data_IF_903228337400
#
_entry.id   IF_903228337400
#
_cell.length_a   1.000
_cell.length_b   1.000
_cell.length_c   1.000
_cell.angle_alpha   90.00
_cell.angle_beta   90.00
_cell.angle_gamma   90.00
#
_symmetry.space_group_name_H-M   'P 1'
#
loop_
_entity.id
_entity.type
_entity.pdbx_description
1 polymer ?
#
# COMPACT_ATOMS: atom_id res chain seq x y z
N UNK A 1 -14.71 56.64 -18.67
CA UNK A 1 -14.20 55.06 -18.01
C UNK A 1 -14.96 53.92 -17.85
N UNK A 2 -15.32 52.90 -18.62
CA UNK A 2 -15.92 52.05 -18.88
C UNK A 2 -15.53 50.77 -17.73
N UNK A 3 -16.27 50.68 -16.56
CA UNK A 3 -15.91 49.62 -15.41
C UNK A 3 -16.85 48.41 -16.24
N UNK A 4 -15.59 47.41 -16.59
CA UNK A 4 -16.23 46.23 -16.85
C UNK A 4 -17.16 45.14 -15.89
N UNK A 5 -18.17 45.78 -15.85
CA UNK A 5 -19.01 44.45 -14.70
C UNK A 5 -18.93 42.71 -15.08
N UNK A 6 -17.78 42.73 -14.30
CA UNK A 6 -17.88 40.55 -14.68
C UNK A 6 -19.18 40.62 -14.18
N UNK A 7 -19.57 40.05 -15.10
CA UNK A 7 -21.15 39.06 -14.44
C UNK A 7 -20.84 38.05 -14.09
N UNK A 8 -21.58 37.94 -12.41
CA UNK A 8 -21.46 36.78 -11.35
C UNK A 8 -21.97 35.51 -11.84
N UNK A 9 -22.60 35.48 -13.12
CA UNK A 9 -23.12 34.12 -13.15
C UNK A 9 -22.00 33.20 -14.31
N UNK A 10 -20.94 33.66 -14.80
CA UNK A 10 -19.55 33.15 -15.62
C UNK A 10 -18.84 32.29 -13.94
N UNK A 11 -18.81 33.36 -12.95
CA UNK A 11 -17.82 32.58 -12.33
C UNK A 11 -18.11 31.95 -11.69
N UNK A 12 -19.82 31.62 -11.31
CA UNK A 12 -20.68 30.59 -10.60
C UNK A 12 -20.25 29.25 -11.47
N UNK A 13 -20.42 29.02 -12.79
CA UNK A 13 -20.45 28.08 -14.05
C UNK A 13 -18.61 27.84 -13.95
N UNK A 14 -17.99 28.49 -13.62
CA UNK A 14 -16.55 27.86 -14.17
C UNK A 14 -16.53 27.24 -12.89
N UNK A 15 -16.97 27.39 -11.54
CA UNK A 15 -16.76 27.01 -10.27
C UNK A 15 -17.34 25.81 -10.20
N UNK A 16 -18.64 25.43 -11.01
CA UNK A 16 -19.67 24.21 -10.65
C UNK A 16 -19.12 22.93 -11.66
N UNK A 17 -18.42 23.55 -12.87
CA UNK A 17 -17.94 22.26 -13.57
C UNK A 17 -16.51 21.55 -13.45
N UNK A 18 -15.96 22.45 -12.52
CA UNK A 18 -14.82 22.03 -11.69
C UNK A 18 -15.00 21.10 -10.96
N UNK A 19 -15.52 21.43 -10.53
CA UNK A 19 -16.46 20.59 -8.86
C UNK A 19 -16.95 19.48 -9.25
N UNK A 20 -17.64 19.44 -10.58
CA UNK A 20 -17.85 18.06 -10.67
C UNK A 20 -17.00 17.25 -11.32
N UNK A 21 -16.29 17.74 -12.16
CA UNK A 21 -14.50 17.07 -12.96
C UNK A 21 -13.87 16.47 -11.78
N UNK A 22 -13.57 17.17 -10.63
CA UNK A 22 -13.00 16.53 -9.34
C UNK A 22 -13.56 15.78 -8.80
N UNK A 23 -15.09 15.35 -8.73
CA UNK A 23 -15.71 14.60 -8.08
C UNK A 23 -15.96 13.35 -9.13
N UNK A 24 -16.10 13.52 -10.41
CA UNK A 24 -15.78 12.51 -11.30
C UNK A 24 -14.19 11.59 -11.25
N UNK A 25 -13.19 12.49 -11.65
CA UNK A 25 -12.18 12.07 -11.70
C UNK A 25 -11.83 11.08 -9.98
N UNK A 26 -11.87 12.13 -9.25
CA UNK A 26 -12.14 10.88 -7.83
C UNK A 26 -12.70 9.65 -7.87
N UNK A 27 -14.02 9.60 -8.38
CA UNK A 27 -14.85 8.35 -8.25
C UNK A 27 -14.29 7.23 -9.63
N UNK A 28 -13.83 7.70 -10.41
CA UNK A 28 -13.35 6.94 -11.39
C UNK A 28 -12.08 6.57 -10.85
N UNK A 29 -11.36 7.47 -10.62
CA UNK A 29 -9.89 6.57 -10.22
C UNK A 29 -10.00 5.20 -8.54
N UNK A 30 -11.30 5.91 -8.24
CA UNK A 30 -11.43 5.04 -6.81
C UNK A 30 -11.66 3.09 -7.53
N UNK A 31 -12.92 3.16 -8.77
CA UNK A 31 -13.32 2.25 -9.60
C UNK A 31 -12.21 1.90 -10.28
N UNK A 32 -11.79 2.62 -11.00
CA UNK A 32 -10.05 2.20 -12.12
C UNK A 32 -9.00 1.40 -11.26
N UNK A 33 -9.14 1.52 -10.14
CA UNK A 33 -7.77 1.64 -9.41
C UNK A 33 -7.16 -0.45 -8.91
N UNK A 34 -8.33 -0.88 -9.38
CA UNK A 34 -8.44 -2.21 -9.25
C UNK A 34 -7.88 -2.75 -10.62
N UNK A 35 -8.30 -2.50 -11.89
CA UNK A 35 -8.12 -2.94 -13.02
C UNK A 35 -6.88 -2.19 -13.55
N UNK A 36 -5.59 -3.30 -13.89
CA UNK A 36 -4.40 -2.62 -14.28
C UNK A 36 -4.07 -1.74 -15.58
N UNK A 37 -5.32 -1.41 -16.56
CA UNK A 37 -5.31 -0.41 -17.45
C UNK A 37 -5.64 0.27 -17.25
N UNK A 38 -7.32 0.34 -16.43
CA UNK A 38 -7.62 1.26 -16.07
C UNK A 38 -6.76 2.30 -15.21
N UNK A 39 -6.24 1.88 -13.63
CA UNK A 39 -5.75 2.32 -13.44
C UNK A 39 -4.58 3.45 -14.10
N UNK A 40 -4.16 3.09 -14.82
CA UNK A 40 -2.97 3.94 -15.76
C UNK A 40 -3.78 5.30 -16.45
N UNK A 41 -5.14 4.90 -16.68
CA UNK A 41 -5.49 6.40 -17.51
C UNK A 41 -6.06 7.14 -16.96
N UNK A 42 -7.14 6.59 -15.15
CA UNK A 42 -7.48 7.51 -14.25
C UNK A 42 -6.03 7.71 -13.16
N UNK A 43 -4.70 7.19 -13.27
CA UNK A 43 -3.97 7.97 -12.51
C UNK A 43 -3.19 9.40 -13.66
N UNK A 44 -3.35 9.44 -14.58
CA UNK A 44 -3.08 10.47 -15.77
C UNK A 44 -3.96 11.27 -15.75
N UNK A 45 -5.21 11.04 -15.33
CA UNK A 45 -6.60 12.16 -15.37
C UNK A 45 -6.41 13.04 -13.90
N UNK A 46 -6.22 12.40 -13.01
CA UNK A 46 -6.16 12.75 -11.96
C UNK A 46 -4.87 14.66 -11.52
N UNK A 47 -4.12 14.25 -11.97
CA UNK A 47 -3.05 15.62 -12.11
C UNK A 47 -3.52 16.63 -13.00
N UNK A 48 -4.09 16.49 -14.16
CA UNK A 48 -5.06 17.04 -15.70
C UNK A 48 -6.14 17.78 -14.59
N UNK A 49 -7.15 17.04 -13.94
CA UNK A 49 -7.84 17.76 -13.29
C UNK A 49 -7.86 18.68 -11.99
N UNK A 50 -6.46 18.09 -11.60
CA UNK A 50 -5.88 19.05 -10.45
C UNK A 50 -5.25 20.34 -10.92
N UNK A 51 -4.68 20.19 -12.08
CA UNK A 51 -4.19 21.89 -12.45
C UNK A 51 -5.32 22.17 -13.19
N UNK A 52 -6.38 22.12 -13.22
CA UNK A 52 -7.65 22.69 -13.85
C UNK A 52 -8.44 23.09 -12.34
N UNK A 53 -8.51 22.41 -11.47
CA UNK A 53 -9.24 22.62 -10.35
C UNK A 53 -8.62 23.97 -9.50
N UNK A 54 -7.35 24.45 -10.18
CA UNK A 54 -6.32 25.48 -9.04
C UNK A 54 -5.30 24.64 -8.31
N UNK A 55 -5.16 23.57 -8.52
CA UNK A 55 -4.57 22.56 -7.44
C UNK A 55 -2.88 23.04 -6.94
N UNK A 56 -2.40 23.93 -8.38
CA UNK A 56 -0.88 24.44 -7.96
C UNK A 56 -0.55 25.66 -6.79
N UNK A 57 -1.75 26.40 -7.10
CA UNK A 57 -2.23 27.36 -5.54
C UNK A 57 -2.43 26.79 -4.66
N UNK A 58 -2.77 25.85 -4.57
CA UNK A 58 -3.09 24.72 -3.01
C UNK A 58 -1.57 23.73 -2.88
N UNK A 59 -0.95 24.02 -3.76
CA UNK A 59 0.17 22.96 -3.44
C UNK A 59 1.68 23.39 -2.46
N UNK A 60 1.78 24.84 -1.58
CA UNK A 60 2.01 25.27 -0.70
C UNK A 60 1.34 23.99 0.85
N UNK A 61 -0.04 24.05 0.79
CA UNK A 61 -0.56 23.64 1.76
C UNK A 61 -0.61 22.56 1.70
N UNK A 62 -0.44 21.46 0.52
CA UNK A 62 -0.44 19.77 0.69
C UNK A 62 0.63 19.87 0.89
N UNK A 63 2.08 20.55 0.85
CA UNK A 63 3.21 20.22 1.38
C UNK A 63 3.35 20.26 2.62
N UNK A 64 2.38 20.76 3.46
CA UNK A 64 2.56 20.38 5.08
C UNK A 64 2.28 19.10 5.60
N UNK A 65 1.87 18.55 4.76
CA UNK A 65 1.35 16.70 4.70
C UNK A 65 2.89 15.93 5.02
N UNK A 66 3.57 15.31 6.33
CA UNK A 66 4.21 14.58 6.23
C UNK A 66 5.01 13.81 4.89
N UNK A 67 3.54 13.03 5.02
CA UNK A 67 3.81 11.80 3.57
C UNK A 67 3.83 12.62 2.44
N UNK A 68 3.17 13.54 1.84
CA UNK A 68 4.06 14.53 0.93
C UNK A 68 4.97 14.63 0.45
N UNK A 69 5.66 15.09 1.38
CA UNK A 69 7.45 15.89 1.65
C UNK A 69 8.28 14.22 1.58
N UNK A 70 7.49 13.44 2.56
CA UNK A 70 8.61 12.01 2.34
C UNK A 70 8.73 11.59 0.95
N UNK A 71 7.29 11.50 0.04
CA UNK A 71 7.03 10.63 -1.16
C UNK A 71 7.98 12.03 -2.21
N UNK A 72 8.10 12.90 -2.10
CA UNK A 72 8.51 13.69 -2.69
C UNK A 72 10.35 13.45 -2.83
N UNK A 73 10.76 13.38 -1.07
CA UNK A 73 12.18 13.20 -0.80
C UNK A 73 12.11 11.64 -1.13
N UNK A 74 11.88 10.61 -1.19
CA UNK A 74 12.20 9.62 -1.67
C UNK A 74 12.18 9.28 -3.71
N UNK A 75 11.52 10.21 -3.82
CA UNK A 75 11.27 10.57 -5.78
C UNK A 75 12.94 11.24 -6.03
N UNK A 76 12.69 12.17 -5.76
CA UNK A 76 13.93 13.21 -5.95
C UNK A 76 15.78 11.91 -5.46
N UNK A 77 15.52 11.20 -4.46
CA UNK A 77 16.93 10.34 -4.26
C UNK A 77 17.13 9.80 -5.33
N UNK A 78 16.23 8.70 -5.68
CA UNK A 78 16.29 7.65 -6.61
C UNK A 78 16.14 8.13 -8.06
N UNK A 79 15.52 9.69 -8.00
CA UNK A 79 16.11 10.17 -9.53
C UNK A 79 17.46 10.53 -9.44
N UNK A 80 18.20 11.22 -8.12
CA UNK A 80 19.50 11.40 -8.26
C UNK A 80 20.66 10.17 -8.45
N UNK A 81 20.06 9.00 -7.96
CA UNK A 81 20.40 7.40 -8.19
C UNK A 81 20.54 7.75 -9.61
N UNK A 82 20.01 8.01 -10.59
CA UNK A 82 20.54 7.58 -11.71
C UNK A 82 21.39 8.31 -12.57
N UNK A 83 21.82 9.24 -11.74
CA UNK A 83 23.02 10.15 -12.41
C UNK A 83 24.52 8.83 -11.81
N UNK A 84 24.58 8.41 -11.14
CA UNK A 84 25.88 7.63 -10.87
C UNK A 84 25.12 5.81 -11.30
N UNK A 85 23.68 5.68 -12.05
CA UNK A 85 23.38 4.05 -12.46
C UNK A 85 24.72 3.82 -13.71
N UNK A 86 25.12 2.51 -13.87
CA UNK A 86 25.72 2.05 -14.80
C UNK A 86 24.51 1.84 -15.76
N UNK A 87 23.04 1.84 -15.97
CA UNK A 87 22.18 1.71 -16.75
C UNK A 87 21.21 2.58 -16.31
N UNK A 88 21.47 3.98 -16.94
CA UNK A 88 20.21 4.49 -17.08
C UNK A 88 18.98 4.47 -17.48
N UNK A 89 18.81 3.90 -18.37
CA UNK A 89 17.45 2.97 -19.07
C UNK A 89 16.49 2.54 -18.20
N UNK A 90 17.40 1.58 -17.35
CA UNK A 90 16.82 0.57 -15.78
C UNK A 90 16.52 1.47 -14.86
N UNK A 91 17.39 2.23 -14.38
CA UNK A 91 16.99 3.23 -13.45
C UNK A 91 15.94 4.49 -13.52
N UNK A 92 15.94 4.75 -14.80
CA UNK A 92 14.57 5.50 -15.39
C UNK A 92 13.40 4.79 -15.20
N UNK A 93 12.95 3.47 -15.39
CA UNK A 93 11.95 2.52 -15.40
C UNK A 93 11.90 2.14 -13.87
N UNK A 94 12.92 1.90 -13.08
CA UNK A 94 12.34 1.66 -11.77
C UNK A 94 12.27 2.78 -11.11
N UNK A 95 12.71 4.05 -11.30
CA UNK A 95 11.87 5.12 -10.99
C UNK A 95 10.82 5.80 -11.38
N UNK A 96 10.41 5.51 -12.20
CA UNK A 96 8.74 5.63 -12.73
C UNK A 96 8.55 4.84 -12.14
N UNK A 97 7.98 3.90 -11.95
CA UNK A 97 7.93 3.11 -10.69
C UNK A 97 7.08 4.08 -9.28
N UNK A 98 8.51 4.58 -8.55
CA UNK A 98 8.25 5.65 -7.47
C UNK A 98 7.68 6.95 -7.95
N UNK A 99 7.91 7.26 -8.92
CA UNK A 99 7.30 8.63 -9.52
C UNK A 99 5.77 8.26 -9.19
N UNK A 100 5.49 7.16 -9.60
CA UNK A 100 4.02 7.06 -9.84
C UNK A 100 3.08 7.25 -8.62
N UNK A 101 3.48 7.19 -6.82
CA UNK A 101 3.05 7.08 -5.99
C UNK A 101 2.86 8.77 -5.76
N UNK A 102 3.14 9.74 -6.40
CA UNK A 102 3.04 11.10 -6.27
C UNK A 102 1.95 11.50 -6.48
N UNK A 103 1.14 10.05 -7.12
CA UNK A 103 -0.53 10.27 -7.43
C UNK A 103 -1.40 10.77 -6.12
N UNK A 104 -0.62 10.43 -5.07
CA UNK A 104 -1.53 11.31 -4.00
C UNK A 104 -1.54 12.36 -3.51
N UNK A 105 -0.45 13.30 -4.33
CA UNK A 105 -0.47 14.91 -4.66
C UNK A 105 -1.74 15.57 -4.84
N UNK A 106 -1.69 15.35 -6.11
CA UNK A 106 -3.08 15.61 -6.86
C UNK A 106 -4.56 14.95 -5.87
N UNK A 107 -4.63 13.51 -5.94
CA UNK A 107 -5.67 12.77 -5.13
C UNK A 107 -5.99 13.80 -3.66
N UNK A 108 -5.12 14.00 -2.95
CA UNK A 108 -5.14 14.28 -1.73
C UNK A 108 -5.46 15.92 -1.48
N UNK A 109 -5.21 16.54 -2.31
CA UNK A 109 -5.13 18.37 -2.69
C UNK A 109 -6.57 18.50 -3.55
N UNK A 110 -7.17 17.33 -4.20
CA UNK A 110 -8.37 17.29 -4.65
C UNK A 110 -9.78 17.01 -3.72
N UNK A 111 -9.03 16.39 -2.91
CA UNK A 111 -10.34 16.03 -1.67
C UNK A 111 -10.95 17.53 -0.54
N UNK A 112 -12.17 17.66 -0.98
CA UNK A 112 -12.85 18.19 -0.22
C UNK A 112 -14.57 18.02 0.62
N UNK A 113 -14.88 18.70 1.42
CA UNK A 113 -16.12 18.49 2.20
C UNK A 113 -16.97 17.72 1.49
N UNK A 114 -17.62 18.42 0.02
CA UNK A 114 -18.15 17.90 -0.98
C UNK A 114 -17.82 16.46 -2.16
N UNK A 115 -16.73 16.75 -1.81
CA UNK A 115 -15.74 15.82 -2.72
C UNK A 115 -15.72 14.28 -2.24
N UNK A 116 -15.68 14.42 -0.80
CA UNK A 116 -15.09 13.09 -0.04
C UNK A 116 -16.01 11.78 -0.12
N UNK A 117 -17.66 12.25 -0.09
CA UNK A 117 -18.62 10.97 -0.50
C UNK A 117 -18.48 10.13 -2.07
N UNK A 118 -17.58 11.25 -3.36
CA UNK A 118 -17.57 10.39 -4.03
C UNK A 118 -16.62 9.88 -4.30
N UNK A 119 -15.32 9.78 -3.53
CA UNK A 119 -14.31 9.48 -3.16
C UNK A 119 -14.12 8.08 -2.78
N UNK A 120 -15.06 7.85 -1.50
CA UNK A 120 -15.49 6.88 -0.96
C UNK A 120 -16.32 6.12 -1.46
N UNK A 121 -17.22 6.30 -2.15
CA UNK A 121 -18.23 5.66 -3.13
C UNK A 121 -17.27 4.95 -3.67
N UNK A 122 -16.05 5.87 -4.83
CA UNK A 122 -15.47 4.90 -6.07
C UNK A 122 -14.66 4.14 -5.09
N UNK A 123 -14.25 4.15 -4.42
CA UNK A 123 -13.22 3.30 -3.93
C UNK A 123 -14.28 2.18 -3.04
N UNK A 124 -15.01 2.17 -2.50
CA UNK A 124 -15.79 1.01 -2.42
C UNK A 124 -16.31 0.22 -3.07
N UNK A 125 -17.06 1.14 -4.21
CA UNK A 125 -17.90 0.46 -5.13
C UNK A 125 -16.22 -0.75 -6.20
N UNK A 126 -15.58 0.34 -6.56
CA UNK A 126 -14.47 -0.73 -6.92
C UNK A 126 -13.79 -1.85 -5.76
N UNK A 127 -13.74 -1.84 -4.66
CA UNK A 127 -13.22 -2.36 -3.87
C UNK A 127 -14.01 -4.03 -3.62
N UNK A 128 -15.65 -3.52 -3.27
CA UNK A 128 -16.34 -4.70 -3.31
C UNK A 128 -16.56 -5.44 -4.97
N UNK A 129 -16.60 -4.84 -5.88
CA UNK A 129 -16.56 -5.38 -6.84
C UNK A 129 -15.21 -6.09 -7.38
N UNK A 130 -13.93 -6.02 -7.04
CA UNK A 130 -12.79 -6.90 -6.84
C UNK A 130 -13.12 -7.83 -5.77
N UNK A 131 -13.30 -7.60 -4.83
CA UNK A 131 -13.35 -8.79 -3.56
C UNK A 131 -14.41 -10.01 -4.49
N UNK A 132 -15.89 -9.39 -5.18
CA UNK A 132 -16.90 -10.49 -5.64
C UNK A 132 -16.45 -10.83 -6.82
N UNK A 133 -15.66 -10.24 -7.77
CA UNK A 133 -14.54 -11.32 -8.36
C UNK A 133 -13.66 -11.99 -8.42
N UNK A 134 -12.95 -11.42 -7.14
CA UNK A 134 -12.11 -12.62 -6.43
C UNK A 134 -12.85 -14.16 -6.11
N UNK A 135 -13.87 -13.56 -5.30
CA UNK A 135 -14.79 -14.43 -4.60
C UNK A 135 -15.35 -15.77 -6.06
N UNK A 136 -15.68 -15.29 -7.08
CA UNK A 136 -15.68 -15.86 -7.97
C UNK A 136 -14.95 -16.71 -8.94
N UNK A 137 -13.80 -15.94 -8.54
CA UNK A 137 -12.06 -17.03 -9.23
C UNK A 137 -11.91 -17.95 -8.47
N UNK A 138 -12.18 -17.88 -7.23
CA UNK A 138 -11.89 -19.03 -6.29
C UNK A 138 -13.07 -19.64 -6.45
N UNK A 139 -14.28 -19.30 -6.18
CA UNK A 139 -15.24 -20.62 -5.97
C UNK A 139 -15.46 -21.49 -7.34
N UNK A 140 -15.77 -20.56 -8.52
CA UNK A 140 -15.99 -20.86 -9.21
C UNK A 140 -15.36 -21.70 -10.62
N UNK A 141 -14.38 -20.62 -10.79
CA UNK A 141 -13.19 -21.06 -11.46
C UNK A 141 -12.12 -21.87 -11.14
N UNK A 142 -11.79 -21.74 -9.72
CA UNK A 142 -10.48 -22.95 -8.62
C UNK A 142 -9.64 -21.45 -9.47
N UNK A 143 -9.60 -20.72 -9.59
CA UNK A 143 -7.97 -19.75 -9.20
C UNK A 143 -7.40 -18.80 -8.21
N UNK A 144 -6.61 -18.54 -8.03
CA UNK A 144 -6.09 -17.65 -6.88
C UNK A 144 -5.58 -16.15 -7.68
N UNK A 145 -6.52 -15.32 -7.03
CA UNK A 145 -5.99 -13.34 -7.59
C UNK A 145 -7.13 -13.19 -8.08
N UNK A 146 -7.17 -12.21 -9.24
CA UNK A 146 -8.05 -11.79 -10.26
C UNK A 146 -7.09 -11.59 -12.03
N UNK A 147 -7.22 -12.94 -12.28
CA UNK A 147 -6.36 -12.81 -13.88
C UNK A 147 -7.11 -11.69 -14.83
N UNK A 148 -8.09 -11.30 -14.70
CA UNK A 148 -9.06 -11.02 -15.76
C UNK A 148 -8.71 -9.22 -15.07
N UNK A 149 -8.72 -8.58 -14.24
CA UNK A 149 -8.11 -7.66 -13.45
C UNK A 149 -6.76 -7.29 -13.31
N UNK A 150 -5.65 -8.34 -14.38
CA UNK A 150 -4.37 -8.39 -14.01
C UNK A 150 -4.06 -8.11 -12.52
N UNK A 151 -4.21 -8.60 -11.60
CA UNK A 151 -4.13 -8.93 -10.27
C UNK A 151 -3.71 -10.32 -9.87
N UNK A 152 -2.32 -10.78 -9.42
CA UNK A 152 -2.14 -11.49 -9.10
C UNK A 152 -2.55 -12.11 -7.70
N UNK A 153 -2.68 -13.03 -7.16
CA UNK A 153 -2.93 -13.75 -6.09
C UNK A 153 -2.39 -12.84 -4.72
N UNK A 154 -1.10 -12.38 -4.78
CA UNK A 154 -0.29 -11.97 -3.87
C UNK A 154 -0.65 -10.19 -3.89
N UNK A 155 -1.11 -9.54 -4.85
CA UNK A 155 -1.51 -8.62 -4.66
C UNK A 155 -2.89 -8.31 -4.20
N UNK A 156 -3.95 -9.50 -4.47
CA UNK A 156 -5.14 -9.69 -4.07
C UNK A 156 -5.21 -9.91 -2.60
N UNK A 157 -4.75 -10.58 -2.11
CA UNK A 157 -4.08 -11.05 -0.84
C UNK A 157 -3.74 -9.53 -0.11
N UNK A 158 -2.68 -9.09 -0.58
CA UNK A 158 -2.36 -7.36 -0.28
C UNK A 158 -3.81 -6.84 0.18
N UNK A 159 -4.53 -6.86 -0.99
CA UNK A 159 -6.10 -5.88 -0.67
C UNK A 159 -6.73 -6.42 0.40
N UNK A 160 -7.28 -7.99 0.38
CA UNK A 160 -7.67 -8.43 1.52
C UNK A 160 -6.95 -7.69 2.98
N UNK A 161 -6.29 -7.87 3.23
CA UNK A 161 -5.20 -7.79 4.42
C UNK A 161 -5.74 -6.72 4.90
N UNK A 162 -5.61 -5.31 3.83
CA UNK A 162 -5.40 -3.82 3.97
C UNK A 162 -7.33 -3.58 4.62
N UNK A 163 -7.98 -4.43 3.63
CA UNK A 163 -9.60 -4.46 4.22
C UNK A 163 -9.56 -4.88 5.49
N UNK A 164 -9.49 -5.90 5.76
CA UNK A 164 -9.63 -6.40 6.87
C UNK A 164 -8.99 -5.72 8.28
N UNK A 165 -7.99 -5.00 7.81
CA UNK A 165 -6.90 -3.76 9.09
C UNK A 165 -7.98 -2.84 9.28
N UNK A 166 -8.53 -2.15 7.84
CA UNK A 166 -9.34 -1.23 7.80
C UNK A 166 -10.80 -1.39 8.81
N UNK A 167 -11.45 -2.76 8.71
CA UNK A 167 -12.71 -3.19 8.85
C UNK A 167 -12.49 -3.33 10.48
N UNK A 168 -11.63 -3.89 10.68
CA UNK A 168 -11.09 -3.63 12.31
C UNK A 168 -11.18 -2.72 12.81
N UNK A 169 -10.39 -1.62 12.41
CA UNK A 169 -9.83 -0.33 12.79
C UNK A 169 -11.34 0.57 13.18
N UNK A 170 -12.42 0.30 12.02
CA UNK A 170 -13.83 0.77 11.64
C UNK A 170 -14.47 0.07 13.20
N UNK A 171 -14.17 -0.72 13.38
CA UNK A 171 -15.39 -1.78 14.36
C UNK A 171 -14.81 -1.33 15.67
N UNK A 172 -13.77 -0.78 15.89
CA UNK A 172 -13.08 -0.47 17.18
C UNK A 172 -12.89 0.90 17.83
N UNK A 173 -13.60 1.50 16.34
CA UNK A 173 -13.87 3.84 16.47
C UNK A 173 -15.38 3.09 16.36
N UNK A 174 -16.17 2.75 16.21
CA UNK A 174 -17.98 2.73 15.92
C UNK A 174 -18.13 2.99 16.95
N UNK A 175 -19.54 4.02 17.65
CA UNK A 175 -20.20 3.64 18.51
C UNK A 175 -21.55 2.96 18.43
N UNK A 176 -21.84 2.47 17.08
CA UNK A 176 -23.04 1.93 16.74
C UNK A 176 -22.63 0.30 16.75
N UNK A 177 -23.35 -0.52 17.65
CA UNK A 177 -23.51 -2.09 17.83
C UNK A 177 -23.79 -2.66 16.90
N UNK A 178 -24.55 -2.37 15.73
CA UNK A 178 -24.92 -2.85 14.36
C UNK A 178 -23.84 -2.93 13.59
N UNK A 179 -23.03 -1.31 12.94
CA UNK A 179 -22.22 -1.64 12.68
C UNK A 179 -20.90 -2.14 12.89
N UNK A 180 -20.63 -2.18 14.16
CA UNK A 180 -19.40 -2.52 15.20
C UNK A 180 -19.25 -4.46 14.49
N UNK A 181 -20.51 -4.85 14.64
CA UNK A 181 -21.01 -6.36 14.38
C UNK A 181 -20.56 -6.33 12.78
N UNK A 182 -20.99 -5.61 12.11
CA UNK A 182 -21.23 -5.56 10.67
C UNK A 182 -19.34 -5.20 9.80
N UNK A 183 -18.93 -4.84 10.73
CA UNK A 183 -17.41 -4.79 10.13
C UNK A 183 -16.32 -5.88 11.05
N UNK A 184 -16.97 -6.21 11.98
CA UNK A 184 -16.15 -7.47 12.35
C UNK A 184 -16.14 -8.71 11.26
N UNK A 185 -17.56 -8.88 11.13
CA UNK A 185 -17.75 -9.75 10.07
C UNK A 185 -17.00 -9.77 8.85
N UNK A 186 -17.27 -8.53 8.42
CA UNK A 186 -16.64 -7.87 7.20
C UNK A 186 -15.27 -8.69 7.43
N UNK A 187 -14.18 -7.93 8.14
CA UNK A 187 -12.85 -8.61 8.38
C UNK A 187 -12.44 -9.58 8.51
N UNK A 188 -13.61 -10.67 9.31
CA UNK A 188 -13.89 -12.38 9.22
C UNK A 188 -13.50 -12.43 7.67
N UNK A 189 -14.88 -12.26 7.16
CA UNK A 189 -14.99 -12.46 5.44
C UNK A 189 -13.80 -12.72 4.83
N UNK A 190 -12.80 -11.35 4.84
CA UNK A 190 -11.64 -10.65 4.44
C UNK A 190 -10.53 -11.41 4.79
N UNK A 191 -10.48 -11.69 5.90
CA UNK A 191 -9.32 -13.09 6.20
C UNK A 191 -9.71 -14.31 5.83
N UNK A 192 -11.06 -14.63 5.69
CA UNK A 192 -11.23 -16.59 5.24
C UNK A 192 -10.77 -16.51 3.65
N UNK A 193 -10.74 -14.98 2.93
CA UNK A 193 -10.64 -15.10 1.86
C UNK A 193 -9.41 -14.80 1.58
N UNK A 194 -8.60 -14.30 2.63
CA UNK A 194 -6.89 -14.45 2.11
C UNK A 194 -6.28 -15.50 2.22
N UNK A 195 -6.54 -16.25 3.32
CA UNK A 195 -6.15 -17.56 3.93
C UNK A 195 -6.79 -18.57 2.71
N UNK A 196 -7.34 -18.50 2.08
CA UNK A 196 -7.57 -19.19 0.52
C UNK A 196 -6.58 -18.64 -0.42
N UNK A 197 -5.74 -17.49 -0.58
CA UNK A 197 -5.08 -17.42 -1.26
C UNK A 197 -3.29 -17.85 -0.94
N UNK A 198 -2.54 -18.36 -2.07
CA UNK A 198 -1.05 -18.59 -1.12
C UNK A 198 -0.45 -17.74 -0.46
N UNK A 199 -0.59 -16.23 -0.23
CA UNK A 199 0.88 -15.67 0.12
C UNK A 199 0.82 -15.55 1.41
N UNK A 200 1.49 -16.88 2.09
CA UNK A 200 1.63 -16.73 3.37
C UNK A 200 2.50 -15.75 4.06
N UNK A 201 3.66 -14.98 3.39
CA UNK A 201 4.06 -13.32 3.77
C UNK A 201 3.19 -12.56 4.40
N UNK A 202 2.22 -12.28 3.20
CA UNK A 202 1.47 -11.45 3.47
C UNK A 202 0.50 -11.30 3.93
N UNK A 203 -0.14 -12.83 4.47
CA UNK A 203 -0.90 -12.92 5.59
C UNK A 203 -0.59 -13.21 6.90
N UNK A 204 0.62 -13.64 7.24
CA UNK A 204 1.52 -13.13 8.36
C UNK A 204 1.96 -11.40 8.49
N UNK A 205 1.92 -10.52 8.00
CA UNK A 205 2.16 -9.45 8.07
C UNK A 205 0.89 -8.82 8.28
N UNK A 206 -0.17 -9.49 7.94
CA UNK A 206 -1.96 -9.21 7.89
C UNK A 206 -2.15 -9.07 9.45
N UNK A 207 -2.28 -10.52 10.04
CA UNK A 207 -2.39 -11.29 11.59
C UNK A 207 -1.22 -10.16 12.14
N UNK A 208 -0.29 -10.24 11.55
CA UNK A 208 1.16 -9.29 13.11
C UNK A 208 -0.18 -7.99 13.12
N UNK A 209 0.21 -7.07 11.98
CA UNK A 209 -0.27 -5.62 11.85
C UNK A 209 -1.95 -5.94 12.84
N UNK A 210 -3.26 -6.55 12.54
CA UNK A 210 -4.09 -6.89 13.04
C UNK A 210 -3.98 -7.30 14.19
N UNK A 211 -3.01 -7.62 15.02
CA UNK A 211 -2.75 -8.08 16.35
C UNK A 211 -2.34 -6.52 17.14
N UNK A 212 -1.72 -5.86 16.27
CA UNK A 212 -1.01 -4.46 16.58
C UNK A 212 -1.92 -3.39 16.87
N UNK A 213 -2.97 -3.44 15.55
CA UNK A 213 -3.98 -2.68 15.86
C UNK A 213 -4.90 -2.83 17.34
N UNK A 214 -4.92 -4.08 17.54
CA UNK A 214 -6.47 -4.57 18.30
C UNK A 214 -5.69 -4.20 19.58
N UNK A 215 -4.64 -4.49 19.77
CA UNK A 215 -3.61 -4.06 21.08
C UNK A 215 -3.78 -2.74 21.50
N UNK A 216 -3.80 -1.67 20.44
CA UNK A 216 -3.37 -0.80 20.48
C UNK A 216 -4.83 -0.02 21.05
N UNK A 217 -5.85 -0.18 20.42
CA UNK A 217 -7.08 -0.23 20.52
C UNK A 217 -7.83 -0.73 22.15
N UNK A 218 -7.43 -1.64 22.68
CA UNK A 218 -7.97 -2.27 23.87
C UNK A 218 -6.99 -2.44 24.87
N UNK A 219 -5.51 -1.85 24.64
CA UNK A 219 -4.84 -1.62 25.56
C UNK A 219 -4.64 -1.47 27.10
N UNK A 220 -5.66 -0.65 27.17
CA UNK A 220 -6.96 -0.34 29.12
C UNK A 220 -7.74 -1.68 28.99
N UNK A 221 -8.01 -2.71 28.11
CA UNK A 221 -8.56 -3.46 28.46
C UNK A 221 -8.36 -4.98 28.37
N UNK A 222 -6.80 -5.13 28.29
CA UNK A 222 -6.08 -6.75 28.21
C UNK A 222 -6.71 -7.40 28.30
N UNK A 223 -8.15 -7.87 29.32
CA UNK A 223 -8.84 -9.40 29.20
C UNK A 223 -9.59 -9.40 27.82
N UNK A 224 -10.13 -8.24 27.71
CA UNK A 224 -10.98 -8.25 26.18
C UNK A 224 -9.56 -8.58 24.30
N UNK A 225 -8.74 -7.96 24.74
CA UNK A 225 -7.38 -7.86 24.12
C UNK A 225 -7.36 -9.99 23.52
N UNK A 226 -7.11 -10.28 24.99
CA UNK A 226 -6.58 -11.86 25.26
C UNK A 226 -7.17 -12.60 24.97
N UNK A 227 -8.97 -11.98 24.96
CA UNK A 227 -10.13 -12.97 24.28
C UNK A 227 -10.01 -12.97 22.80
N UNK A 228 -9.91 -11.73 22.49
CA UNK A 228 -9.46 -11.25 20.79
C UNK A 228 -8.81 -12.70 20.40
N UNK A 229 -7.42 -12.35 20.89
CA UNK A 229 -5.92 -12.98 20.49
C UNK A 229 -6.67 -14.33 20.50
N UNK A 230 -7.28 -15.32 21.78
CA UNK A 230 -7.60 -16.61 21.89
C UNK A 230 -8.71 -17.29 21.11
N UNK A 231 -9.72 -16.03 20.59
CA UNK A 231 -10.69 -16.12 19.06
C UNK A 231 -9.93 -16.80 17.78
N UNK A 232 -9.00 -15.27 17.78
CA UNK A 232 -8.12 -15.40 16.35
C UNK A 232 -7.32 -16.51 16.26
N UNK A 233 -6.70 -17.03 17.79
CA UNK A 233 -5.41 -18.20 17.64
C UNK A 233 -6.61 -19.67 17.59
N UNK A 234 -7.91 -19.52 18.07
CA UNK A 234 -8.66 -20.69 17.73
C UNK A 234 -9.48 -21.27 16.15
N UNK A 235 -9.49 -19.90 15.90
CA UNK A 235 -10.00 -19.74 14.24
C UNK A 235 -9.02 -20.10 13.44
N UNK A 236 -7.84 -19.44 13.67
CA UNK A 236 -6.61 -19.71 12.71
C UNK A 236 -6.32 -21.38 12.73
N UNK A 237 -6.64 -21.69 14.24
CA UNK A 237 -5.70 -23.17 14.25
C UNK A 237 -6.80 -24.51 13.36
N UNK A 238 -8.33 -23.78 14.09
CA UNK A 238 -9.08 -24.62 13.02
C UNK A 238 -8.95 -24.85 11.68
N UNK A 239 -9.01 -23.93 11.06
CA UNK A 239 -8.89 -23.75 9.74
C UNK A 239 -7.36 -23.94 9.01
N UNK A 240 -6.27 -24.11 10.14
CA UNK A 240 -5.34 -25.05 9.50
C UNK A 240 -5.57 -26.31 9.63
N UNK A 241 -6.11 -26.48 10.60
CA UNK A 241 -6.03 -28.12 10.77
C UNK A 241 -7.00 -29.01 9.91
N UNK A 242 -8.08 -28.14 9.16
CA UNK A 242 -8.72 -28.39 8.31
C UNK A 242 -8.75 -28.20 6.78
N UNK A 243 -7.69 -27.36 6.56
CA UNK A 243 -7.77 -26.57 5.23
C UNK A 243 -5.93 -27.87 4.60
N UNK A 244 -6.13 -29.20 4.15
CA UNK A 244 -5.20 -29.79 3.12
C UNK A 244 -4.33 -29.12 3.01
N UNK A 245 -4.55 -27.78 1.96
CA UNK A 245 -3.77 -26.81 0.77
C UNK A 245 -2.94 -26.14 2.41
N UNK A 246 -3.38 -25.84 3.56
CA UNK A 246 -2.29 -24.98 4.55
C UNK A 246 -1.24 -25.73 4.59
N UNK A 247 -1.82 -27.42 5.31
CA UNK A 247 -1.06 -28.47 5.39
C UNK A 247 -0.10 -28.40 4.47
N UNK A 248 -0.13 -29.27 3.32
CA UNK A 248 0.36 -29.08 2.73
C UNK A 248 1.73 -27.83 2.11
N UNK A 249 1.30 -26.84 2.26
CA UNK A 249 2.18 -25.85 2.21
C UNK A 249 2.82 -25.66 3.79
N UNK A 250 2.59 -26.31 4.72
CA UNK A 250 3.81 -25.80 5.73
C UNK A 250 4.77 -27.11 6.12
N UNK A 251 4.30 -28.37 5.13
CA UNK A 251 4.58 -29.52 4.80
C UNK A 251 5.92 -28.98 3.72
N UNK A 252 5.59 -28.37 2.23
CA UNK A 252 6.43 -27.55 1.29
C UNK A 252 7.66 -26.60 2.02
N UNK A 253 7.08 -25.46 2.76
CA UNK A 253 8.15 -24.78 3.47
C UNK A 253 8.99 -25.28 4.60
N UNK A 254 8.74 -26.50 4.86
CA UNK A 254 9.85 -26.89 5.61
C UNK A 254 10.56 -28.13 5.08
N UNK A 255 10.08 -28.52 4.36
CA UNK A 255 10.99 -29.00 3.23
C UNK A 255 12.14 -27.95 2.60
N UNK A 256 11.43 -26.89 1.77
CA UNK A 256 12.11 -25.93 1.52
C UNK A 256 13.47 -25.06 2.45
N UNK A 257 13.09 -25.34 3.71
CA UNK A 257 14.48 -25.19 4.44
C UNK A 257 15.52 -25.96 4.64
N UNK A 258 14.86 -27.33 4.32
CA UNK A 258 15.90 -28.52 4.37
C UNK A 258 16.86 -28.41 3.12
N UNK A 259 15.76 -28.32 1.66
CA UNK A 259 16.81 -28.10 0.95
C UNK A 259 17.87 -26.96 0.74
N UNK A 260 17.36 -25.95 1.09
CA UNK A 260 18.68 -24.36 1.64
C UNK A 260 19.49 -24.90 2.24
N UNK A 261 19.68 -26.02 3.35
CA UNK A 261 20.21 -26.12 4.43
C UNK A 261 21.26 -27.23 3.70
N UNK A 262 20.62 -28.05 2.72
CA UNK A 262 21.65 -29.26 1.69
C UNK A 262 22.26 -28.34 0.65
N UNK A 263 21.84 -27.02 0.26
CA UNK A 263 22.82 -26.30 -0.56
C UNK A 263 21.58 -26.22 -2.13
N UNK A 264 20.84 -26.80 -1.61
CA UNK A 264 19.72 -26.45 -3.17
C UNK A 264 18.84 -25.26 -3.03
N UNK A 265 19.30 -24.25 -3.61
CA UNK A 265 18.49 -22.80 -3.61
C UNK A 265 17.14 -23.06 -4.34
N UNK A 266 16.84 -23.67 -5.43
CA UNK A 266 15.85 -23.82 -6.20
C UNK A 266 14.00 -23.57 -5.80
N UNK A 267 14.25 -23.94 -4.51
CA UNK A 267 12.79 -23.86 -3.80
C UNK A 267 12.44 -22.30 -3.96
N UNK A 268 11.32 -22.23 -3.39
CA UNK A 268 10.48 -20.50 -2.74
C UNK A 268 11.37 -19.76 -2.00
N UNK A 269 11.76 -20.14 -0.65
CA UNK A 269 12.14 -19.85 0.21
C UNK A 269 13.83 -19.88 0.10
N UNK A 270 14.62 -20.72 -0.47
CA UNK A 270 16.05 -20.60 -1.02
C UNK A 270 16.08 -19.93 -1.90
N UNK A 271 15.32 -19.12 -2.96
CA UNK A 271 15.82 -18.65 -3.90
C UNK A 271 15.62 -17.20 -2.85
N UNK A 272 14.62 -17.31 -2.56
CA UNK A 272 15.09 -15.58 -1.76
C UNK A 272 15.92 -15.37 -0.77
N UNK A 273 16.64 -16.85 0.11
CA UNK A 273 17.78 -16.58 0.94
C UNK A 273 18.88 -16.30 -0.08
N UNK A 274 19.28 -16.94 -1.36
CA UNK A 274 20.25 -16.76 -2.15
C UNK A 274 19.94 -14.90 -2.65
N UNK A 275 18.72 -14.23 -3.17
CA UNK A 275 18.75 -13.29 -3.51
C UNK A 275 19.07 -12.07 -2.15
N UNK A 276 18.67 -12.28 -0.93
CA UNK A 276 19.18 -11.58 0.03
C UNK A 276 20.45 -12.23 0.43
N UNK A 277 21.15 -12.85 0.49
CA UNK A 277 22.27 -13.26 0.63
C UNK A 277 23.58 -12.05 -0.50
N UNK A 278 23.24 -12.14 -1.87
CA UNK A 278 23.43 -11.62 -2.78
C UNK A 278 23.35 -9.87 -2.83
N UNK A 279 22.16 -9.60 -2.14
CA UNK A 279 21.54 -8.48 -2.01
C UNK A 279 22.92 -7.70 -1.14
N UNK A 280 22.35 -8.34 -0.21
CA UNK A 280 23.30 -8.04 1.09
C UNK A 280 24.78 -7.45 0.64
N UNK A 281 25.64 -8.70 0.44
CA UNK A 281 26.60 -8.43 -0.22
C UNK A 281 26.82 -6.94 -1.02
N UNK A 282 26.12 -7.09 -2.50
CA UNK A 282 26.20 -6.07 -3.08
C UNK A 282 25.88 -4.60 -1.69
N UNK A 283 25.32 -4.57 -0.91
CA UNK A 283 25.04 -3.36 -0.31
C UNK A 283 26.38 -3.13 0.54
N UNK A 284 27.24 -4.19 1.13
CA UNK A 284 28.03 -4.19 1.85
C UNK A 284 29.68 -3.07 0.57
N UNK A 285 29.35 -3.36 -0.42
CA UNK A 285 30.19 -3.36 -1.45
C UNK A 285 30.45 -1.88 -1.25
N UNK A 286 28.79 -1.17 -1.62
CA UNK A 286 29.04 0.36 -1.38
C UNK A 286 27.93 0.93 -0.55
N UNK A 287 27.94 0.93 0.67
CA UNK A 287 27.11 0.64 1.82
C UNK A 287 26.56 2.45 1.75
N UNK A 288 27.14 3.34 1.16
CA UNK A 288 26.55 4.38 1.39
C UNK A 288 25.57 5.16 0.07
N UNK A 289 25.71 4.81 -0.75
CA UNK A 289 25.04 5.39 -2.37
C UNK A 289 24.92 4.19 -3.45
N UNK A 290 25.05 3.08 -2.99
CA UNK A 290 24.37 1.77 -3.48
C UNK A 290 25.12 1.63 -4.94
N UNK A 291 24.63 1.22 -5.71
CA UNK A 291 24.86 0.70 -6.92
C UNK A 291 24.58 1.63 -7.79
N UNK A 292 23.43 2.84 -7.68
CA UNK A 292 22.68 3.48 -8.95
C UNK A 292 21.67 2.89 -8.88
N UNK A 293 20.69 4.00 -8.82
CA UNK A 293 18.91 3.39 -9.68
C UNK A 293 18.94 2.20 -11.12
N UNK A 294 18.23 0.86 -10.31
CA UNK A 294 18.22 0.55 -11.86
C UNK A 294 18.83 -0.60 -11.47
N UNK A 295 20.02 -0.77 -10.94
CA UNK A 295 21.64 -1.74 -10.78
C UNK A 295 20.79 -2.92 -10.29
N UNK A 296 19.93 -3.07 -8.96
CA UNK A 296 19.76 -4.38 -8.52
C UNK A 296 19.90 -5.63 -9.33
N UNK A 297 19.07 -5.90 -10.25
CA UNK A 297 18.81 -6.91 -11.16
C UNK A 297 20.10 -6.94 -11.68
N UNK A 298 21.09 -6.33 -12.47
CA UNK A 298 22.18 -5.98 -12.80
C UNK A 298 23.18 -6.52 -12.72
N UNK A 299 23.08 -6.48 -11.06
CA UNK A 299 24.20 -6.44 -9.84
C UNK A 299 24.28 -8.00 -9.44
N UNK A 300 22.91 -8.58 -9.37
CA UNK A 300 22.57 -9.79 -9.42
C UNK A 300 23.09 -10.73 -10.67
N UNK A 301 22.21 -10.86 -11.57
CA UNK A 301 22.58 -11.05 -12.65
C UNK A 301 24.50 -11.61 -12.76
N UNK A 302 25.02 -10.35 -12.81
CA UNK A 302 26.68 -10.38 -12.55
C UNK A 302 27.54 -11.42 -11.92
N UNK A 303 26.62 -11.79 -10.53
CA UNK A 303 27.22 -11.96 -9.25
C UNK A 303 26.55 -13.06 -9.36
N UNK A 304 25.72 -13.87 -9.97
CA UNK A 304 25.08 -15.50 -9.52
C UNK A 304 25.52 -16.51 -9.78
N UNK A 305 26.36 -16.50 -10.58
CA UNK A 305 27.85 -17.52 -11.29
C UNK A 305 28.84 -17.86 -10.16
N UNK A 306 29.30 -16.58 -9.59
CA UNK A 306 30.57 -17.09 -9.04
C UNK A 306 30.56 -16.61 -7.97
N UNK A 307 29.86 -15.36 -6.97
CA UNK A 307 29.55 -15.57 -5.77
C UNK A 307 29.59 -16.64 -4.63
N UNK A 308 30.65 -16.47 -3.95
CA UNK A 308 31.41 -17.95 -2.66
C UNK A 308 31.30 -18.93 -3.41
N UNK A 309 32.06 -19.08 -4.89
CA UNK A 309 32.40 -20.10 -5.49
C UNK A 309 31.26 -20.61 -6.04
N UNK A 310 30.19 -19.84 -6.61
CA UNK A 310 29.23 -20.63 -7.24
C UNK A 310 28.59 -21.20 -6.91
N UNK A 311 27.83 -20.77 -5.34
CA UNK A 311 27.30 -21.85 -4.66
C UNK A 311 25.33 -21.25 -5.20
N UNK A 312 25.21 -20.43 -5.85
CA UNK A 312 23.87 -20.38 -6.30
C UNK A 312 23.95 -20.34 -7.88
N UNK A 313 24.96 -20.93 -8.69
CA UNK A 313 24.75 -20.90 -10.33
C UNK A 313 23.69 -21.57 -10.47
N UNK A 314 22.98 -22.79 -10.41
CA UNK A 314 22.05 -23.57 -10.45
C UNK A 314 20.67 -22.83 -10.20
N UNK A 315 20.62 -21.37 -9.63
CA UNK A 315 19.45 -20.60 -9.69
C UNK A 315 19.06 -20.28 -10.45
N UNK A 316 19.49 -19.97 -11.80
CA UNK A 316 19.03 -19.87 -13.72
C UNK A 316 18.10 -20.79 -13.83
N UNK A 317 18.78 -22.22 -13.74
CA UNK A 317 17.83 -23.58 -13.91
C UNK A 317 16.21 -23.35 -13.28
N UNK A 318 15.94 -22.97 -12.42
CA UNK A 318 14.70 -22.98 -12.18
C UNK A 318 13.96 -20.98 -12.04
N UNK A 319 14.77 -20.22 -12.54
CA UNK A 319 14.33 -18.80 -12.81
C UNK A 319 15.32 -18.36 -13.79
N UNK A 320 14.44 -18.45 -14.87
CA UNK A 320 15.35 -17.51 -15.95
C UNK A 320 15.60 -15.99 -15.92
N UNK A 321 14.85 -15.51 -15.45
CA UNK A 321 15.35 -13.92 -14.88
C UNK A 321 14.62 -13.54 -13.45
N UNK A 322 15.62 -12.83 -12.30
CA UNK A 322 15.06 -11.92 -11.50
C UNK A 322 14.50 -10.78 -11.52
N UNK A 323 13.50 -10.12 -11.19
CA UNK A 323 13.07 -8.94 -11.54
C UNK A 323 12.95 -8.45 -10.28
N UNK A 324 13.38 -8.65 -9.27
CA UNK A 324 13.56 -7.82 -7.82
C UNK A 324 14.06 -9.01 -6.68
N UNK A 325 14.50 -8.31 -5.64
CA UNK A 325 15.25 -9.41 -4.35
C UNK A 325 14.47 -9.62 -4.01
N UNK A 326 12.66 -9.56 -3.90
CA UNK A 326 11.86 -9.86 -2.85
C UNK A 326 11.81 -9.07 -1.80
N UNK A 327 12.04 -8.46 -1.42
CA UNK A 327 12.39 -7.30 0.02
C UNK A 327 12.56 -6.24 -0.46
N UNK A 328 12.15 -5.21 0.21
CA UNK A 328 11.92 -3.71 -0.59
C UNK A 328 13.23 -3.07 0.29
N UNK A 329 13.54 -3.22 1.17
CA UNK A 329 14.85 -2.93 2.29
C UNK A 329 15.96 -2.95 1.39
N UNK A 330 16.30 -4.32 0.66
CA UNK A 330 17.52 -4.94 -0.12
C UNK A 330 17.43 -4.18 -1.45
N UNK A 331 16.23 -4.17 -1.67
CA UNK A 331 16.43 -3.27 -3.63
C UNK A 331 16.56 -2.57 -3.27
N UNK A 332 15.89 -1.14 -2.20
CA UNK A 332 16.71 0.36 -1.69
C UNK A 332 17.64 0.34 -1.54
N UNK A 333 18.17 -0.43 -0.63
CA UNK A 333 19.68 -0.69 -0.15
C UNK A 333 20.61 -0.67 -1.50
N UNK A 334 20.34 -1.78 -2.08
CA UNK A 334 21.06 -1.81 -3.48
C UNK A 334 20.93 -0.65 -4.40
N UNK A 335 19.67 0.06 -4.46
CA UNK A 335 19.93 1.10 -5.46
C UNK A 335 20.50 2.37 -5.07
N UNK A 336 20.97 2.53 -3.86
CA UNK A 336 21.30 3.82 -2.91
C UNK A 336 21.69 3.99 -1.61
N UNK A 337 21.90 2.61 -1.10
CA UNK A 337 23.03 2.42 0.06
C UNK A 337 22.13 2.79 1.55
N UNK A 338 22.74 3.33 2.05
CA UNK A 338 22.43 4.03 3.58
C UNK A 338 21.25 5.18 3.08
N UNK A 339 21.42 5.85 1.97
CA UNK A 339 20.83 7.06 1.50
C UNK A 339 19.47 6.73 1.15
N UNK A 340 19.18 5.40 0.53
CA UNK A 340 17.95 5.04 0.12
C UNK A 340 17.62 4.28 1.44
N UNK A 341 17.91 3.75 2.22
CA UNK A 341 17.16 3.07 3.35
C UNK A 341 17.04 4.01 4.39
N UNK A 342 17.47 5.33 4.30
CA UNK A 342 17.31 6.15 5.33
C UNK A 342 15.80 6.96 4.95
N UNK A 343 15.93 7.34 3.42
CA UNK A 343 14.47 7.61 2.79
C UNK A 343 13.47 6.96 2.62
N UNK A 344 13.76 5.57 2.55
CA UNK A 344 12.27 5.15 2.58
C UNK A 344 12.13 4.78 4.47
N UNK A 345 12.66 4.58 5.31
CA UNK A 345 12.87 4.39 6.61
C UNK A 345 11.62 5.86 7.42
N UNK A 346 12.12 7.51 6.26
CA UNK A 346 11.25 8.62 6.43
C UNK A 346 10.26 8.27 6.17
N UNK A 347 10.19 7.31 4.71
CA UNK A 347 8.86 7.27 4.30
C UNK A 347 7.96 6.59 5.67
N UNK A 348 8.16 5.49 5.65
CA UNK A 348 7.15 4.88 6.77
C UNK A 348 6.83 5.99 7.37
N UNK A 349 7.71 6.69 8.34
CA UNK A 349 7.83 7.19 9.72
C UNK A 349 6.77 8.37 9.35
N UNK A 350 6.82 9.29 8.12
CA UNK A 350 6.38 10.61 7.77
C UNK A 350 4.62 9.65 7.47
N UNK A 351 4.68 8.67 7.17
CA UNK A 351 3.50 7.92 6.72
C UNK A 351 2.95 8.19 8.44
N UNK A 352 3.13 6.89 9.09
CA UNK A 352 2.88 7.17 10.56
C UNK A 352 2.38 8.58 10.96
N UNK A 353 3.23 9.39 11.16
CA UNK A 353 3.28 10.63 11.26
C UNK A 353 1.93 11.51 10.93
N UNK A 354 1.85 10.95 9.66
CA UNK A 354 0.52 11.84 9.28
C UNK A 354 -0.49 11.18 9.83
N UNK A 355 -0.83 9.83 9.88
CA UNK A 355 -2.02 9.79 10.41
C UNK A 355 -2.02 10.09 12.28
N UNK A 356 -1.19 10.02 12.75
CA UNK A 356 -0.48 10.45 14.10
C UNK A 356 -1.50 11.76 14.31
N UNK A 357 -1.30 12.58 13.45
CA UNK A 357 -1.88 13.94 13.60
C UNK A 357 -2.87 14.11 13.29
N UNK A 358 -3.40 13.14 12.37
CA UNK A 358 -4.99 13.36 12.16
C UNK A 358 -5.85 12.24 13.12
N UNK A 359 -5.29 11.81 14.47
CA UNK A 359 -5.91 11.25 15.11
C UNK A 359 -6.27 9.59 14.97
N UNK A 360 -5.14 9.20 14.03
CA UNK A 360 -5.87 8.21 13.67
C UNK A 360 -4.07 7.12 14.05
N UNK A 361 -3.46 7.65 14.97
CA UNK A 361 -2.39 6.84 15.27
C UNK A 361 -2.51 4.99 15.73
N UNK A 362 -3.70 4.34 15.94
CA UNK A 362 -3.27 2.81 16.06
C UNK A 362 -3.97 2.46 14.30
N UNK A 363 -4.54 3.03 13.66
CA UNK A 363 -4.65 2.79 11.98
C UNK A 363 -3.46 2.97 11.38
N UNK A 364 -2.69 3.78 11.83
CA UNK A 364 -1.27 4.19 10.93
C UNK A 364 0.19 3.54 10.89
N UNK A 365 0.12 2.65 12.97
CA UNK A 365 0.76 2.08 13.24
C UNK A 365 0.87 0.53 12.75
N UNK A 366 -1.14 0.45 12.17
CA UNK A 366 -1.38 -1.15 11.72
C UNK A 366 -0.75 -1.25 10.69
N UNK A 367 -0.71 0.32 9.19
CA UNK A 367 -1.15 -0.27 7.74
C UNK A 367 0.65 0.14 7.88
N UNK A 368 1.36 0.75 8.53
CA UNK A 368 3.38 0.99 8.42
C UNK A 368 3.63 -0.19 8.66
N UNK A 369 3.25 -0.85 9.93
CA UNK A 369 3.70 -2.20 10.19
C UNK A 369 3.07 -3.21 9.15
N UNK A 370 1.63 -3.06 8.54
CA UNK A 370 1.67 -3.71 7.02
C UNK A 370 2.76 -4.04 6.06
N UNK A 371 3.13 -2.59 5.68
CA UNK A 371 3.61 -2.13 4.74
C UNK A 371 5.22 -2.42 5.14
N UNK A 372 5.65 -2.68 6.39
CA UNK A 372 7.16 -3.16 6.64
C UNK A 372 7.21 -4.26 6.96
N UNK A 373 6.12 -5.75 7.26
CA UNK A 373 6.50 -6.91 7.39
C UNK A 373 6.35 -7.08 6.00
N UNK A 374 5.20 -6.52 5.00
CA UNK A 374 5.22 -7.04 3.60
C UNK A 374 6.62 -6.89 2.72
N UNK A 375 7.25 -5.42 2.87
CA UNK A 375 8.73 -4.98 2.06
C UNK A 375 9.34 -6.59 2.47
N UNK A 376 9.31 -6.67 3.98
CA UNK A 376 10.69 -7.69 4.41
C UNK A 376 10.29 -8.61 3.74
N UNK A 377 9.53 -9.55 3.43
CA UNK A 377 8.74 -10.97 2.87
C UNK A 377 8.80 -10.71 1.01
N UNK A 378 8.31 -8.99 0.81
CA UNK A 378 8.02 -9.41 -0.84
C UNK A 378 9.02 -7.78 -1.01
N UNK A 379 8.80 -7.53 -2.56
CA UNK A 379 8.61 -6.35 -2.92
C UNK A 379 7.01 -5.47 -3.21
N UNK A 380 6.56 -4.73 -1.74
CA UNK A 380 5.64 -4.59 -2.27
C UNK A 380 5.38 -2.55 -2.69
N UNK A 381 6.49 -2.09 -2.93
CA UNK A 381 6.34 -1.33 -4.12
C UNK A 381 5.83 -1.35 -5.27
N UNK A 382 6.25 -2.91 -6.29
CA UNK A 382 5.64 -3.53 -7.22
C UNK A 382 4.34 -4.21 -7.14
N UNK A 383 3.84 -3.89 -6.04
CA UNK A 383 2.00 -3.93 -5.69
C UNK A 383 1.53 -2.58 -6.10
N UNK A 384 1.41 -1.99 -7.58
CA UNK A 384 0.92 -0.88 -7.34
C UNK A 384 -0.76 -0.20 -6.85
N UNK A 385 -1.64 -1.19 -6.87
CA UNK A 385 -3.02 -1.54 -6.93
C UNK A 385 -3.32 -1.21 -5.45
N UNK A 386 -2.56 -1.64 -4.86
CA UNK A 386 -1.86 -2.07 -3.06
C UNK A 386 -1.69 -0.79 -2.71
N UNK A 387 -0.31 0.18 -3.62
CA UNK A 387 0.20 1.06 -2.85
C UNK A 387 -0.88 2.25 -3.03
N UNK A 388 -1.59 2.09 -4.69
CA UNK A 388 -2.57 3.26 -4.74
C UNK A 388 -3.65 3.20 -3.61
N UNK A 389 -4.13 1.88 -3.15
CA UNK A 389 -5.26 1.95 -2.35
C UNK A 389 -4.82 2.57 -1.11
N UNK A 390 -3.62 1.99 -0.23
CA UNK A 390 -3.05 2.25 0.97
C UNK A 390 -2.76 3.99 0.99
N UNK A 391 -2.03 4.54 0.10
CA UNK A 391 -2.30 6.27 -0.33
C UNK A 391 -3.44 7.16 -0.40
N UNK A 392 -4.78 6.19 -1.11
CA UNK A 392 -6.25 6.24 -0.92
C UNK A 392 -6.90 6.35 0.22
N UNK A 393 -6.64 5.44 1.21
CA UNK A 393 -7.15 4.94 2.27
C UNK A 393 -5.97 6.29 3.47
N UNK A 394 -5.14 6.50 3.14
CA UNK A 394 -4.68 7.65 3.90
C UNK A 394 -5.08 9.23 3.69
N UNK A 395 -5.41 9.19 2.48
CA UNK A 395 -6.11 10.45 1.85
C UNK A 395 -7.60 10.74 2.26
N UNK A 396 -8.32 9.65 2.13
CA UNK A 396 -9.74 9.75 2.56
C UNK A 396 -9.78 9.94 4.25
N UNK A 397 -9.10 8.86 5.04
CA UNK A 397 -8.96 8.98 6.30
C UNK A 397 -8.45 9.85 7.10
N UNK A 398 -7.57 10.99 6.22
CA UNK A 398 -7.14 12.52 6.38
C UNK A 398 -8.77 13.44 6.53
N UNK A 399 -9.40 13.44 5.23
CA UNK A 399 -10.36 14.03 4.91
C UNK A 399 -11.52 13.93 5.52
N UNK A 400 -11.40 12.71 5.82
CA UNK A 400 -12.91 12.49 6.70
C UNK A 400 -12.67 12.90 8.64
N UNK A 401 -11.88 12.55 8.93
CA UNK A 401 -11.00 13.31 10.39
C UNK A 401 -11.37 15.32 10.08
N UNK A 402 -10.18 15.40 9.56
CA UNK A 402 -10.73 17.05 9.11
C UNK A 402 -12.44 17.48 9.32
N UNK A 403 -12.82 17.26 8.39
CA UNK A 403 -14.59 17.40 7.92
C UNK A 403 -15.57 16.89 9.13
N UNK A 404 -15.46 16.14 10.20
CA UNK A 404 -15.91 15.21 11.17
C UNK A 404 -15.69 16.16 12.23
N UNK A 405 -14.27 16.67 12.25
CA UNK A 405 -14.51 17.14 13.89
C UNK A 405 -14.39 18.84 13.68
N UNK A 406 -15.03 19.24 12.14
CA UNK A 406 -15.13 20.82 12.44
C UNK A 406 -16.41 20.98 13.18
N UNK A 407 -16.27 21.47 14.11
CA UNK A 407 -17.56 21.99 14.83
C UNK A 407 -18.78 22.41 13.95
N UNK A 408 -19.96 22.01 14.33
CA UNK A 408 -20.64 22.45 12.94
C UNK A 408 -20.65 24.04 13.04
N UNK A 409 -21.01 24.79 11.95
CA UNK A 409 -20.62 26.59 12.19
C UNK A 409 -22.63 26.84 12.31
N UNK A 410 -23.21 26.06 12.82
CA UNK A 410 -24.87 26.02 13.27
C UNK A 410 -24.76 26.06 14.78
N UNK A 411 -23.94 25.96 15.28
CA UNK A 411 -23.83 26.31 16.90
C UNK A 411 -22.64 27.32 17.47
N UNK A 412 -22.71 28.15 16.62
CA UNK A 412 -22.88 29.78 16.96
C UNK A 412 -23.84 30.45 18.02
N UNK A 413 -24.04 30.47 19.53
CA UNK A 413 -24.90 31.28 19.92
C UNK A 413 -24.98 32.68 19.22
N UNK A 414 -26.28 33.02 19.65
CA UNK A 414 -27.18 34.18 18.84
C UNK A 414 -26.46 35.12 19.64
N UNK A 415 -25.90 36.51 18.96
CA UNK A 415 -25.20 37.64 19.13
C UNK A 415 -26.09 38.38 20.13
N UNK A 416 -25.78 38.06 21.38
CA UNK A 416 -25.91 39.04 22.40
C UNK A 416 -26.56 40.45 21.94
N UNK A 417 -28.37 40.18 22.30
CA UNK A 417 -28.66 41.57 21.95
C UNK A 417 -28.57 42.72 23.04
N UNK A 418 -27.90 43.49 22.94
CA UNK A 418 -27.18 44.61 23.96
C UNK A 418 -28.87 45.80 24.34
#
# INVERSE_FOLDING_TARGET
>A
MATSAHSPGLLRGVGAWRNALAKLALLLFGIALWHKGLSFYAYYLLPIVWVLDGGLDRFSQTMKEPLVVALLVLCIVLALGILWSGDPKAGFKVWRRYFAFLVFIPYFSLLAKDRLPWAVFGLLAGYFGAVTAGIYQLLIVGEQGIPPLGMPYLHFSSILGIGAIVALYLAGVSGNRKAKIALWLLAVILLFLQFSQNARGILIATIASATILLFLLHKREIKTFLAMMALLAAAVSVFAYNSSNFQQRLAQARQDVELSRTGNYGSSIGYRLALWDIGLHGIAERPLLGHGTGMAVNYFEKNVETYKGGIYKNLREFHDRILHYHNDWIEIGMHLGLLGLAAYAYLLWSWYKTFSLHRMASLGAALVSFIFLCGVTDNLVFFRQTFYLLLVLTAIGIGWQKWNNMPSLAAAPPPLRS
#
